data_IF_187899962499
#
_entry.id   IF_187899962499
#
_cell.length_a   1.000
_cell.length_b   1.000
_cell.length_c   1.000
_cell.angle_alpha   90.00
_cell.angle_beta   90.00
_cell.angle_gamma   90.00
#
_symmetry.space_group_name_H-M   'P 1'
#
loop_
_entity.id
_entity.type
_entity.pdbx_description
1 polymer ?
#
# COMPACT_ATOMS: atom_id res chain seq x y z
N UNK A 1 -6.88 -9.25 -21.14
CA UNK A 1 -6.23 -9.90 -19.96
C UNK A 1 -5.63 -9.38 -18.73
N UNK A 2 -7.02 -9.82 -18.09
CA UNK A 2 -6.71 -9.49 -16.54
C UNK A 2 -5.42 -9.46 -16.07
N UNK A 3 -4.67 -8.01 -15.89
CA UNK A 3 -3.32 -7.47 -15.32
C UNK A 3 -3.52 -8.64 -13.19
N UNK A 4 -2.07 -9.06 -13.35
CA UNK A 4 -2.03 -10.02 -12.37
C UNK A 4 -1.12 -8.66 -12.08
N UNK A 5 -1.70 -9.19 -10.11
CA UNK A 5 -1.29 -8.39 -8.69
C UNK A 5 -0.03 -8.20 -8.70
N UNK A 6 1.19 -7.24 -8.90
CA UNK A 6 2.09 -7.19 -8.57
C UNK A 6 2.58 -7.51 -7.16
N UNK A 7 3.42 -8.76 -6.66
CA UNK A 7 4.43 -8.53 -5.08
C UNK A 7 5.26 -7.92 -5.24
N UNK A 8 5.66 -7.87 -3.72
CA UNK A 8 7.00 -6.63 -3.25
C UNK A 8 8.09 -7.33 -4.99
N UNK A 9 8.31 -8.72 -4.46
CA UNK A 9 8.73 -9.11 -5.32
C UNK A 9 9.54 -8.66 -6.83
N UNK A 10 7.92 -8.81 -7.36
CA UNK A 10 7.91 -8.25 -9.02
C UNK A 10 8.01 -6.46 -9.20
N UNK A 11 8.15 -5.69 -8.02
CA UNK A 11 8.24 -4.49 -7.94
C UNK A 11 9.65 -4.26 -7.73
N UNK A 12 10.32 -4.96 -6.90
CA UNK A 12 11.83 -5.09 -7.08
C UNK A 12 12.74 -5.73 -8.20
N UNK A 13 11.99 -6.28 -9.24
CA UNK A 13 12.52 -7.00 -10.33
C UNK A 13 12.23 -5.76 -11.28
N UNK A 14 11.24 -4.98 -11.48
CA UNK A 14 11.35 -4.05 -12.37
C UNK A 14 12.45 -2.76 -11.64
N UNK A 15 12.78 -2.29 -10.66
CA UNK A 15 13.91 -1.33 -10.69
C UNK A 15 15.20 -1.33 -11.07
N UNK A 16 14.87 0.23 -11.94
CA UNK A 16 15.94 0.40 -12.98
C UNK A 16 15.47 0.02 -14.39
N UNK A 17 14.78 -0.91 -14.43
CA UNK A 17 14.12 -1.51 -15.69
C UNK A 17 12.62 -0.27 -16.60
N UNK A 18 12.55 0.59 -15.67
CA UNK A 18 10.95 1.58 -15.89
C UNK A 18 10.94 2.42 -15.09
N UNK A 19 9.93 3.04 -15.30
CA UNK A 19 9.36 4.47 -14.35
C UNK A 19 7.72 3.90 -13.58
N UNK A 20 7.31 3.31 -13.09
CA UNK A 20 6.11 2.79 -12.46
C UNK A 20 5.60 4.31 -11.93
N UNK A 21 4.29 4.09 -12.48
CA UNK A 21 2.67 4.86 -11.86
C UNK A 21 2.29 4.98 -10.62
N UNK A 22 2.22 5.65 -10.10
CA UNK A 22 1.35 5.79 -8.88
C UNK A 22 0.42 7.29 -8.56
N UNK A 23 -0.57 6.93 -7.84
CA UNK A 23 -1.97 7.56 -7.79
C UNK A 23 -1.99 7.16 -6.19
N UNK A 24 -2.84 8.39 -5.46
CA UNK A 24 -3.85 8.36 -4.50
C UNK A 24 -5.16 8.33 -5.23
N UNK A 25 -5.80 7.70 -4.37
CA UNK A 25 -7.77 7.35 -4.59
C UNK A 25 -8.08 7.48 -3.55
N UNK A 26 -9.58 7.47 -3.69
CA UNK A 26 -10.45 8.15 -2.31
C UNK A 26 -12.03 7.22 -2.73
N UNK A 27 -12.03 6.81 -3.55
CA UNK A 27 -13.46 5.97 -4.33
C UNK A 27 -13.28 4.46 -4.52
N UNK A 28 -14.48 3.64 -5.22
CA UNK A 28 -14.43 2.36 -6.17
C UNK A 28 -14.78 3.11 -7.37
N UNK A 29 -14.79 4.17 -7.61
CA UNK A 29 -14.87 4.52 -9.09
C UNK A 29 -13.39 4.87 -9.73
N UNK A 30 -12.79 5.34 -8.33
CA UNK A 30 -11.40 6.13 -9.19
C UNK A 30 -10.82 4.62 -9.06
N UNK A 31 -10.59 3.72 -8.24
CA UNK A 31 -10.04 2.50 -8.21
C UNK A 31 -10.42 1.83 -9.60
N UNK A 32 -11.52 1.60 -10.18
CA UNK A 32 -12.12 0.80 -11.09
C UNK A 32 -11.19 1.84 -11.77
N UNK A 33 -11.42 3.13 -12.37
CA UNK A 33 -10.61 3.53 -13.19
C UNK A 33 -9.06 3.59 -13.14
N UNK A 34 -8.51 3.74 -12.23
CA UNK A 34 -6.97 3.46 -12.08
C UNK A 34 -6.86 2.34 -12.71
N UNK A 35 -7.66 0.92 -12.46
CA UNK A 35 -7.37 -0.35 -13.24
C UNK A 35 -7.59 -0.23 -14.60
N UNK A 36 -8.26 0.13 -14.57
CA UNK A 36 -8.95 0.12 -16.73
C UNK A 36 -7.51 0.96 -17.16
N UNK A 37 -6.85 1.98 -16.65
CA UNK A 37 -6.07 2.81 -16.97
C UNK A 37 -4.12 2.39 -16.92
N UNK A 38 -4.11 0.72 -16.14
CA UNK A 38 -3.35 -0.18 -15.50
C UNK A 38 -2.55 1.03 -14.95
N UNK A 39 -2.70 1.36 -13.69
CA UNK A 39 -1.71 2.10 -13.16
C UNK A 39 -1.01 0.96 -12.25
N UNK A 40 -0.38 1.09 -11.18
CA UNK A 40 1.13 -0.04 -10.94
C UNK A 40 0.41 0.46 -9.76
N UNK A 41 0.93 1.08 -8.53
CA UNK A 41 0.67 1.73 -7.43
C UNK A 41 -0.36 2.29 -6.99
N UNK A 42 -1.06 2.02 -5.83
CA UNK A 42 -1.96 3.03 -5.63
C UNK A 42 -1.66 3.48 -3.94
N UNK A 43 -1.88 4.49 -3.39
CA UNK A 43 -2.24 5.30 -2.09
C UNK A 43 -3.58 5.28 -1.61
N UNK A 44 -4.57 4.51 -0.91
CA UNK A 44 -5.88 4.97 -0.59
C UNK A 44 -5.50 4.85 0.86
N UNK A 45 -6.92 5.39 1.41
CA UNK A 45 -7.67 5.64 2.48
C UNK A 45 -7.70 4.10 3.48
N UNK A 46 -7.90 3.73 4.78
CA UNK A 46 -8.16 2.51 5.27
C UNK A 46 -9.63 1.65 5.07
N UNK A 47 -10.47 2.76 4.78
CA UNK A 47 -12.03 2.78 4.66
C UNK A 47 -11.91 1.98 3.41
N UNK A 48 -11.27 2.36 2.24
CA UNK A 48 -11.36 1.91 0.79
C UNK A 48 -11.05 0.49 0.74
N UNK A 49 -9.39 0.27 1.60
CA UNK A 49 -9.00 -1.01 0.71
C UNK A 49 -10.00 -2.21 2.37
N UNK A 50 -10.26 -1.52 3.00
CA UNK A 50 -11.31 -2.59 3.89
C UNK A 50 -13.17 -2.93 3.43
N UNK A 51 -13.05 -2.11 1.94
CA UNK A 51 -14.46 -2.11 1.17
C UNK A 51 -14.75 -3.08 0.61
N UNK A 52 -15.15 -4.44 1.24
CA UNK A 52 -16.03 -5.63 0.02
C UNK A 52 -15.83 -5.83 -1.35
N UNK A 53 -16.00 -4.49 -2.14
CA UNK A 53 -15.61 -4.54 -2.97
C UNK A 53 -14.73 -3.60 -3.73
N UNK A 54 -13.54 -3.36 -2.79
CA UNK A 54 -12.82 -3.06 -3.43
C UNK A 54 -11.52 -3.72 -4.48
N UNK A 55 -11.34 -5.29 -3.82
CA UNK A 55 -10.40 -6.30 -4.84
C UNK A 55 -11.66 -6.58 -5.95
N UNK A 56 -12.66 -6.46 -6.01
CA UNK A 56 -13.21 -7.26 -7.34
C UNK A 56 -13.29 -5.83 -8.41
N UNK A 57 -13.23 -4.63 -8.06
CA UNK A 57 -13.04 -3.84 -9.14
C UNK A 57 -11.82 -3.27 -9.48
N UNK A 58 -10.47 -3.06 -8.41
CA UNK A 58 -9.48 -2.96 -8.76
C UNK A 58 -8.76 -4.20 -8.14
N UNK A 59 -8.49 -5.49 -8.83
CA UNK A 59 -7.99 -7.20 -8.42
C UNK A 59 -6.16 -6.74 -8.85
N UNK A 60 -5.96 -5.97 -9.66
CA UNK A 60 -4.57 -6.12 -9.78
C UNK A 60 -3.69 -4.59 -9.46
N UNK A 61 -4.04 -3.45 -8.76
CA UNK A 61 -3.43 -2.85 -8.57
C UNK A 61 -2.99 -2.88 -6.74
N UNK A 62 -1.64 -2.65 -6.91
CA UNK A 62 -0.50 -2.94 -5.94
C UNK A 62 -1.14 -1.72 -4.97
N UNK A 63 -1.86 -1.99 -3.65
CA UNK A 63 -2.51 -0.99 -2.89
C UNK A 63 -1.96 -0.93 -1.33
N UNK A 64 -1.06 0.54 -1.33
CA UNK A 64 -0.67 0.72 0.01
C UNK A 64 -1.72 1.74 0.80
N UNK A 65 -1.63 1.81 2.08
CA UNK A 65 -2.06 2.58 2.93
C UNK A 65 -1.52 2.46 4.26
N UNK A 66 -1.63 3.20 5.18
CA UNK A 66 -0.72 3.99 6.32
C UNK A 66 -1.31 4.69 7.01
N UNK A 67 -0.99 5.08 8.53
CA UNK A 67 -1.12 6.22 9.30
C UNK A 67 0.00 7.05 9.63
N UNK A 68 0.04 8.42 9.87
CA UNK A 68 0.75 9.49 10.12
C UNK A 68 1.16 8.85 11.58
N UNK A 69 2.45 9.29 11.45
CA UNK A 69 3.53 9.16 12.72
C UNK A 69 3.02 10.17 14.10
N UNK A 70 1.91 10.88 13.85
CA UNK A 70 1.29 12.17 14.90
C UNK A 70 -0.14 11.27 15.31
N UNK A 71 -0.63 10.49 14.32
CA UNK A 71 -1.43 9.00 14.88
C UNK A 71 -1.20 7.89 15.51
N UNK A 72 0.05 7.59 14.98
CA UNK A 72 0.92 6.10 15.17
C UNK A 72 1.92 6.74 16.38
N UNK A 73 1.44 7.13 17.48
CA UNK A 73 2.84 7.43 18.45
C UNK A 73 3.50 6.71 18.76
N UNK A 74 3.42 5.16 18.77
CA UNK A 74 4.76 4.27 19.22
C UNK A 74 4.91 3.61 18.02
N UNK A 75 5.89 2.40 17.96
CA UNK A 75 5.94 1.53 16.76
C UNK A 75 5.02 0.58 16.82
N UNK A 76 4.27 0.31 17.88
CA UNK A 76 3.64 -1.60 17.85
C UNK A 76 2.34 -0.51 17.67
N UNK A 77 2.04 0.66 17.36
CA UNK A 77 0.72 0.91 17.25
C UNK A 77 0.57 0.96 15.23
N UNK A 78 1.97 0.75 14.41
CA UNK A 78 1.99 1.03 13.31
C UNK A 78 1.84 -0.75 13.27
N UNK A 79 2.64 -1.63 13.98
CA UNK A 79 2.47 -2.98 13.54
C UNK A 79 0.91 -3.61 13.76
N UNK A 80 0.24 -2.97 14.88
CA UNK A 80 -1.26 -3.14 15.00
C UNK A 80 -1.71 -3.03 13.95
N UNK A 81 -1.70 -2.12 13.44
CA UNK A 81 -2.31 -1.40 11.86
C UNK A 81 -1.84 -2.15 10.70
N UNK A 82 -0.81 -2.69 10.74
CA UNK A 82 -0.09 -3.50 9.72
C UNK A 82 -0.97 -4.56 9.81
N UNK A 83 -1.06 -5.50 10.95
CA UNK A 83 -1.55 -6.42 10.50
C UNK A 83 -3.39 -6.33 10.22
N UNK A 84 -4.05 -5.26 10.63
CA UNK A 84 -5.37 -5.58 10.07
C UNK A 84 -5.77 -4.84 8.86
N UNK A 85 -4.95 -4.31 8.19
CA UNK A 85 -4.87 -3.79 6.62
C UNK A 85 -4.26 -4.85 6.10
N UNK A 86 -3.22 -5.76 6.19
CA UNK A 86 -2.97 -6.86 5.55
C UNK A 86 -3.89 -7.65 5.20
N UNK A 87 -4.32 -8.01 6.53
CA UNK A 87 -5.48 -8.95 6.10
C UNK A 87 -7.23 -8.23 5.33
N UNK A 88 -6.98 -7.26 5.54
CA UNK A 88 -7.97 -6.15 4.68
C UNK A 88 -7.28 -6.18 3.27
N UNK A 89 -6.67 -6.80 3.06
CA UNK A 89 -5.87 -6.83 1.63
C UNK A 89 -5.13 -5.47 0.68
N UNK A 90 -4.98 -5.39 1.66
CA UNK A 90 -3.64 -4.09 1.56
C UNK A 90 -1.99 -4.84 1.02
N UNK A 91 -1.46 -4.12 0.16
CA UNK A 91 -0.32 -4.93 -0.19
C UNK A 91 0.98 -4.43 0.43
N UNK A 92 0.85 -3.56 1.16
CA UNK A 92 1.95 -2.49 2.23
C UNK A 92 1.63 -1.52 2.64
N UNK A 93 1.95 -1.22 3.87
CA UNK A 93 2.04 0.22 4.71
C UNK A 93 2.70 0.94 4.78
N UNK A 94 2.56 1.73 4.47
CA UNK A 94 2.75 3.88 4.38
C UNK A 94 2.71 3.83 6.01
N UNK A 95 4.35 3.64 5.92
CA UNK A 95 5.22 4.54 7.65
C UNK A 95 5.93 5.69 7.51
N UNK A 96 5.43 6.88 7.87
CA UNK A 96 6.03 8.27 8.15
C UNK A 96 6.68 8.13 9.30
N UNK A 97 6.66 7.55 10.14
CA UNK A 97 7.95 7.26 11.25
C UNK A 97 9.35 7.12 10.55
N UNK A 98 10.63 6.96 11.85
CA UNK A 98 11.56 6.85 11.97
C UNK A 98 12.29 5.70 11.38
N UNK A 99 13.60 5.45 10.50
CA UNK A 99 14.11 4.28 9.98
C UNK A 99 14.04 3.35 10.98
N UNK A 100 13.76 3.51 12.36
CA UNK A 100 14.30 2.41 13.62
C UNK A 100 12.40 2.09 12.97
N UNK A 101 11.62 2.48 13.09
CA UNK A 101 10.36 2.39 12.66
C UNK A 101 10.22 1.14 11.45
N UNK A 102 10.37 2.08 10.36
CA UNK A 102 10.64 1.08 9.17
C UNK A 102 11.04 -0.05 9.33
N UNK A 103 12.43 -0.10 9.98
CA UNK A 103 13.14 -1.52 10.57
C UNK A 103 12.09 -2.53 11.04
N UNK A 104 11.59 -1.94 12.21
CA UNK A 104 11.02 -3.02 13.22
C UNK A 104 9.76 -3.45 12.56
N UNK A 105 9.28 -2.75 11.56
CA UNK A 105 8.25 -3.59 10.79
C UNK A 105 8.93 -4.09 9.58
N UNK A 106 9.95 -4.03 9.18
CA UNK A 106 10.35 -4.61 8.36
C UNK A 106 10.68 -6.46 8.85
N UNK A 107 10.90 -6.18 10.07
CA UNK A 107 11.67 -7.27 10.75
C UNK A 107 10.70 -8.39 10.98
N UNK A 108 9.80 -8.13 11.18
CA UNK A 108 8.05 -8.23 11.44
C UNK A 108 7.66 -8.81 10.07
N UNK A 109 8.40 -8.66 8.83
CA UNK A 109 7.67 -9.57 7.69
C UNK A 109 6.72 -8.10 7.04
N UNK A 110 6.48 -7.44 7.60
CA UNK A 110 5.89 -6.32 7.04
C UNK A 110 5.95 -5.99 5.69
N UNK A 111 5.87 -5.74 4.60
CA UNK A 111 6.10 -4.80 3.14
C UNK A 111 5.79 -3.24 3.85
N UNK A 112 7.23 -2.75 4.19
CA UNK A 112 6.40 -1.21 4.25
C UNK A 112 6.95 -0.57 2.94
N UNK A 113 6.50 0.88 2.86
CA UNK A 113 6.79 2.14 2.16
C UNK A 113 7.70 2.95 3.08
N UNK A 114 8.62 3.40 3.47
CA UNK A 114 8.72 4.80 4.35
C UNK A 114 9.28 5.98 3.31
N UNK A 115 8.58 6.87 4.31
CA UNK A 115 8.60 8.17 3.65
C UNK A 115 9.58 9.20 4.29
N UNK A 116 9.97 9.69 3.60
CA UNK A 116 11.15 10.78 4.21
C UNK A 116 11.24 11.92 3.37
N UNK A 117 10.87 12.92 4.34
CA UNK A 117 11.02 14.46 3.65
C UNK A 117 9.62 15.42 3.77
N UNK A 118 8.82 16.21 3.15
CA UNK A 118 7.41 16.66 2.77
C UNK A 118 7.06 16.58 1.57
#
# INVERSE_FOLDING_TARGET
>A
MTRKKPTVMDLRALKGKGQLTMLRLFTLDEAAAAEEAGIDIVSVPQELVTHPDYRKVAPSLFSMTGVDHRSAGTRDDYLRFSGQMLNAGADAIYCSGSLATVRFLADEHIPVVGHVGL
#
